data_IF_575857276827
#
_entry.id   IF_575857276827
#
_cell.length_a   1.000
_cell.length_b   1.000
_cell.length_c   1.000
_cell.angle_alpha   90.00
_cell.angle_beta   90.00
_cell.angle_gamma   90.00
#
_symmetry.space_group_name_H-M   'P 1'
#
loop_
_entity.id
_entity.type
_entity.pdbx_description
1 polymer ?
#
# COMPACT_ATOMS: atom_id res chain seq x y z
N UNK A 1 -13.40 -11.66 -8.43
CA UNK A 1 -13.99 -10.39 -7.50
C UNK A 1 -13.49 -10.03 -5.93
N UNK A 2 -12.43 -9.00 -5.30
CA UNK A 2 -12.31 -8.82 -4.40
C UNK A 2 -13.24 -9.03 -3.11
N UNK A 3 -12.74 -9.78 -2.23
CA UNK A 3 -13.36 -10.04 -0.73
C UNK A 3 -13.39 -8.66 0.21
N UNK A 4 -14.44 -7.81 0.04
CA UNK A 4 -14.46 -6.31 0.84
C UNK A 4 -14.01 -6.70 2.41
N UNK A 5 -14.20 -7.93 2.80
CA UNK A 5 -14.14 -8.33 4.72
C UNK A 5 -12.95 -9.14 4.65
N UNK A 6 -11.92 -9.14 3.61
CA UNK A 6 -10.64 -9.29 3.73
C UNK A 6 -9.87 -8.35 3.59
N UNK A 7 -9.05 -7.67 4.75
CA UNK A 7 -8.08 -7.07 4.61
C UNK A 7 -7.01 -7.04 3.36
N UNK A 8 -6.55 -7.69 3.70
CA UNK A 8 -5.45 -8.06 2.72
C UNK A 8 -5.82 -8.05 1.25
N UNK A 9 -6.70 -8.91 0.79
CA UNK A 9 -7.16 -8.90 -0.54
C UNK A 9 -7.91 -6.77 -0.75
N UNK A 10 -8.06 -6.77 0.27
CA UNK A 10 -8.58 -4.97 -0.34
C UNK A 10 -7.23 -4.48 -0.18
N UNK A 11 -6.08 -4.61 0.29
CA UNK A 11 -4.34 -4.10 0.31
C UNK A 11 -3.66 -4.50 -0.73
N UNK A 12 -3.73 -5.52 -1.36
CA UNK A 12 -3.52 -5.64 -2.74
C UNK A 12 -4.55 -5.29 -3.59
N UNK A 13 -5.77 -5.29 -3.76
CA UNK A 13 -6.25 -4.87 -4.57
C UNK A 13 -6.10 -3.23 -4.61
N UNK A 14 -5.79 -2.64 -3.98
CA UNK A 14 -5.04 -0.60 -3.89
C UNK A 14 -3.87 -1.11 -4.57
N UNK A 15 -3.40 -2.11 -4.00
CA UNK A 15 -1.76 -2.00 -4.12
C UNK A 15 -1.85 -1.42 -6.37
N UNK A 16 -2.50 -2.74 -6.22
CA UNK A 16 -2.46 -3.40 -7.84
C UNK A 16 -3.39 -2.19 -8.73
N UNK A 17 -4.22 -1.12 -8.19
CA UNK A 17 -5.36 -0.41 -9.02
C UNK A 17 -4.81 0.94 -8.37
N UNK A 18 -4.46 1.19 -7.46
CA UNK A 18 -4.68 2.76 -7.01
C UNK A 18 -3.02 3.41 -6.78
N UNK A 19 -2.51 2.43 -6.05
CA UNK A 19 -1.19 2.76 -5.44
C UNK A 19 -0.42 3.37 -6.73
N UNK A 20 -0.03 4.74 -6.42
CA UNK A 20 1.19 6.09 -6.91
C UNK A 20 1.94 6.65 -6.17
N UNK A 21 2.27 7.51 -6.86
CA UNK A 21 3.30 8.90 -6.22
C UNK A 21 1.85 9.23 -5.78
N UNK A 22 1.01 9.84 -5.80
CA UNK A 22 0.20 10.99 -5.56
C UNK A 22 -0.39 10.03 -4.53
N UNK A 23 -0.86 9.05 -4.38
CA UNK A 23 -0.83 8.15 -3.10
C UNK A 23 -0.25 8.40 -2.20
N UNK A 24 0.81 8.37 -2.37
CA UNK A 24 2.16 8.28 -1.27
C UNK A 24 2.52 9.74 -0.48
N UNK A 25 1.84 10.80 -1.19
CA UNK A 25 2.17 12.08 -0.66
C UNK A 25 0.75 11.87 -0.42
N UNK A 26 0.07 11.81 -0.80
CA UNK A 26 -1.42 12.28 0.13
C UNK A 26 -1.59 11.12 1.42
N UNK A 27 -0.58 9.90 1.80
CA UNK A 27 -0.98 8.85 2.68
C UNK A 27 0.57 9.41 3.44
N UNK A 28 1.09 10.30 3.25
CA UNK A 28 2.38 10.37 4.08
C UNK A 28 3.17 11.77 4.25
N UNK A 29 2.55 12.26 2.88
CA UNK A 29 2.88 13.52 2.61
C UNK A 29 4.37 13.69 1.91
N UNK A 30 4.85 14.29 0.88
CA UNK A 30 5.80 14.22 0.20
C UNK A 30 6.92 13.56 0.14
N UNK A 31 7.87 14.34 1.41
CA UNK A 31 9.10 13.75 1.90
C UNK A 31 9.07 12.40 2.22
N UNK A 32 8.27 11.87 2.92
CA UNK A 32 8.23 10.76 3.63
C UNK A 32 7.30 9.73 2.36
N UNK A 33 6.33 10.44 1.71
CA UNK A 33 5.83 9.52 0.64
C UNK A 33 6.97 9.56 -0.61
N UNK A 34 7.78 10.30 -0.56
CA UNK A 34 8.70 10.09 -1.61
C UNK A 34 9.64 8.72 -1.12
N UNK A 35 9.81 8.35 -0.08
CA UNK A 35 10.79 7.78 0.32
C UNK A 35 10.28 6.22 0.61
N UNK A 36 9.24 6.35 0.76
CA UNK A 36 8.58 4.85 0.85
C UNK A 36 8.04 4.74 -0.32
N UNK A 37 7.76 5.66 -1.46
CA UNK A 37 7.68 5.09 -2.66
C UNK A 37 8.82 4.36 -3.66
N UNK A 38 9.64 4.95 -3.30
CA UNK A 38 11.22 5.05 -3.68
C UNK A 38 11.48 3.09 -3.18
N UNK A 39 11.08 3.38 -1.78
CA UNK A 39 11.26 1.45 -1.18
C UNK A 39 10.47 0.65 -1.84
N UNK A 40 9.28 1.20 -2.15
CA UNK A 40 8.53 -0.11 -2.84
C UNK A 40 8.90 -0.12 -4.32
N UNK A 41 9.17 0.82 -4.63
CA UNK A 41 9.88 0.66 -6.22
C UNK A 41 11.28 -0.19 -6.37
N UNK A 42 12.10 0.13 -5.47
CA UNK A 42 12.91 -1.04 -5.20
C UNK A 42 12.61 -2.31 -4.80
N UNK A 43 11.41 -2.37 -3.80
CA UNK A 43 11.48 -3.95 -3.42
C UNK A 43 10.72 -4.44 -4.73
N UNK A 44 9.77 -4.20 -5.15
CA UNK A 44 9.40 -4.62 -6.14
C UNK A 44 10.27 -4.83 -7.77
N UNK A 45 11.25 -4.11 -8.07
CA UNK A 45 12.12 -4.66 -9.01
C UNK A 45 12.70 -5.76 -8.89
N UNK A 46 12.90 -6.71 -7.44
CA UNK A 46 13.63 -7.48 -7.53
C UNK A 46 13.23 -8.71 -6.57
N UNK A 47 11.82 -8.62 -6.39
CA UNK A 47 11.07 -9.69 -5.39
C UNK A 47 9.68 -10.34 -6.15
N UNK A 48 9.35 -11.56 -6.17
CA UNK A 48 8.23 -12.06 -6.61
C UNK A 48 6.98 -11.96 -5.69
N UNK A 49 7.17 -11.83 -4.41
CA UNK A 49 6.24 -11.61 -3.77
C UNK A 49 6.19 -9.92 -3.22
N UNK A 50 5.75 -8.82 -4.39
CA UNK A 50 6.49 -7.63 -4.30
C UNK A 50 5.37 -6.78 -3.03
N UNK A 51 4.76 -6.52 -3.12
CA UNK A 51 3.88 -6.08 -2.09
C UNK A 51 3.85 -6.22 -0.54
N UNK A 52 3.60 -7.67 -0.56
CA UNK A 52 3.95 -8.12 0.94
C UNK A 52 5.18 -7.76 1.73
N UNK A 53 6.27 -8.16 0.71
CA UNK A 53 7.53 -7.76 0.75
C UNK A 53 7.97 -6.41 1.58
N UNK A 54 7.66 -5.79 1.19
CA UNK A 54 7.64 -4.43 1.03
C UNK A 54 6.79 -4.09 2.49
N UNK A 55 5.46 -4.38 2.25
CA UNK A 55 4.66 -4.25 3.35
C UNK A 55 5.06 -4.42 4.42
N UNK A 56 5.89 -5.61 4.65
CA UNK A 56 6.50 -6.49 6.41
C UNK A 56 7.47 -4.82 6.45
N UNK A 57 8.48 -4.47 5.82
CA UNK A 57 9.36 -3.63 6.07
C UNK A 57 8.90 -2.32 6.47
N UNK A 58 7.47 -1.99 6.54
CA UNK A 58 7.31 -0.66 7.18
C UNK A 58 7.01 -0.60 8.90
N UNK A 59 7.18 0.48 9.13
CA UNK A 59 6.33 0.78 10.38
C UNK A 59 4.92 0.38 10.96
N UNK A 60 4.00 -0.23 12.02
CA UNK A 60 3.08 0.37 12.22
C UNK A 60 2.11 1.12 11.86
N UNK A 61 2.56 2.45 11.66
CA UNK A 61 2.00 3.61 11.50
C UNK A 61 1.71 3.65 10.00
N UNK A 62 2.85 3.75 9.31
CA UNK A 62 3.02 3.39 7.85
C UNK A 62 1.60 2.19 7.31
N UNK A 63 1.93 1.22 7.71
CA UNK A 63 1.12 0.00 7.43
C UNK A 63 -0.61 -0.07 7.78
N UNK A 64 -0.58 0.77 8.96
CA UNK A 64 -2.09 1.22 9.53
C UNK A 64 -2.79 2.02 8.74
N UNK A 65 -1.63 2.99 7.91
CA UNK A 65 -2.47 3.92 7.10
C UNK A 65 -2.84 3.48 5.71
N UNK A 66 -1.69 2.82 5.13
CA UNK A 66 -2.17 1.97 3.42
C UNK A 66 -3.45 0.76 4.06
N UNK A 67 -3.90 -0.14 4.66
CA UNK A 67 -5.17 -0.65 5.21
C UNK A 67 -6.10 0.02 5.30
N UNK A 68 -5.86 1.61 6.16
CA UNK A 68 -7.14 2.20 5.99
C UNK A 68 -7.49 2.64 4.59
N UNK A 69 -6.75 3.18 3.94
CA UNK A 69 -6.95 3.41 2.70
C UNK A 69 -7.64 2.44 1.83
N UNK A 70 -6.84 1.56 1.89
CA UNK A 70 -7.62 0.37 0.89
C UNK A 70 -8.58 -0.19 1.44
N UNK A 71 -9.00 -0.26 2.34
CA UNK A 71 -10.58 -0.86 3.15
C UNK A 71 -11.24 0.97 2.98
N UNK A 72 -10.68 1.51 3.06
CA UNK A 72 -11.73 2.72 2.25
C UNK A 72 -12.40 3.19 1.14
N UNK A 73 -11.56 2.50 0.48
CA UNK A 73 -11.72 2.74 -1.16
C UNK A 73 -12.00 1.14 -1.60
N UNK A 74 -11.60 -0.05 -1.24
CA UNK A 74 -12.22 -1.11 -1.44
C UNK A 74 -13.05 -2.12 -0.38
N UNK A 75 -13.25 -1.71 0.74
CA UNK A 75 -13.81 -2.57 1.74
C UNK A 75 -15.02 -2.25 1.97
N UNK A 76 -15.48 -2.29 3.11
CA UNK A 76 -17.01 -2.32 3.44
C UNK A 76 -17.59 -0.79 2.77
N UNK A 77 -18.74 -1.48 2.34
CA UNK A 77 -19.59 -0.41 1.77
C UNK A 77 -20.29 0.47 2.80
#
# INVERSE_FOLDING_TARGET
MINKNNPVECFMYYMYNRWCINEAHLLFGKSLGDHIYAKWTEKTEYSNDQNMSWYGDLDKTCRNKLYARAIKLYGND
#
